data_IF_882056531177
#
_entry.id   IF_882056531177
#
_cell.length_a   1.000
_cell.length_b   1.000
_cell.length_c   1.000
_cell.angle_alpha   90.00
_cell.angle_beta   90.00
_cell.angle_gamma   90.00
#
_symmetry.space_group_name_H-M   'P 1'
#
loop_
_entity.id
_entity.type
_entity.pdbx_description
1 polymer ?
#
# COMPACT_ATOMS: atom_id res chain seq x y z
N UNK A 1 11.40 -4.59 18.74
CA UNK A 1 12.68 -3.98 17.69
C UNK A 1 12.63 -2.54 17.47
N UNK A 2 13.94 -1.91 17.89
CA UNK A 2 14.01 -0.51 17.74
C UNK A 2 14.48 -0.01 15.65
N UNK A 3 13.95 1.37 15.80
CA UNK A 3 13.82 1.99 14.52
C UNK A 3 15.84 2.48 14.73
N UNK A 4 16.07 2.22 13.56
CA UNK A 4 17.64 2.72 13.08
C UNK A 4 17.81 4.07 13.33
N UNK A 5 16.94 5.01 13.02
CA UNK A 5 17.23 6.33 12.89
C UNK A 5 16.19 7.20 13.88
N UNK A 6 14.78 7.04 14.54
CA UNK A 6 14.47 7.38 15.97
C UNK A 6 14.87 6.39 16.81
N UNK A 7 15.13 5.47 17.11
CA UNK A 7 15.12 4.21 18.40
C UNK A 7 14.41 3.90 18.66
N UNK A 8 12.82 4.54 18.59
CA UNK A 8 11.78 4.05 18.58
C UNK A 8 11.49 2.72 18.39
N UNK A 9 10.88 2.01 19.46
CA UNK A 9 10.10 0.62 20.10
C UNK A 9 9.06 0.35 18.83
N UNK A 10 9.16 -0.58 18.05
CA UNK A 10 7.89 -1.02 17.17
C UNK A 10 7.48 -2.73 17.55
N UNK A 11 6.25 -2.59 17.59
CA UNK A 11 6.38 -4.42 17.64
C UNK A 11 6.03 -4.95 16.20
N UNK A 12 5.68 -4.07 14.88
CA UNK A 12 6.02 -4.01 13.19
C UNK A 12 7.27 -3.66 12.68
N UNK A 13 8.19 -3.73 12.78
CA UNK A 13 9.28 -3.32 12.08
C UNK A 13 8.96 -3.54 10.47
N UNK A 14 9.66 -2.50 9.51
CA UNK A 14 9.51 -2.41 8.68
C UNK A 14 11.12 -2.70 7.93
N UNK A 15 11.02 -3.65 6.89
CA UNK A 15 13.12 -3.76 6.59
C UNK A 15 12.80 -3.66 5.10
N UNK A 16 14.27 -2.55 5.06
CA UNK A 16 14.13 -1.78 3.61
C UNK A 16 14.80 -2.95 2.50
N UNK A 17 14.45 -3.09 1.03
CA UNK A 17 14.97 -4.04 0.63
C UNK A 17 16.45 -3.47 -0.08
N UNK A 18 16.71 -2.46 0.12
CA UNK A 18 17.85 -1.54 -0.30
C UNK A 18 19.11 -2.23 0.54
N UNK A 19 18.65 -1.22 1.53
CA UNK A 19 19.36 -1.35 2.57
C UNK A 19 19.63 -2.19 3.62
N UNK A 20 18.28 -3.43 3.68
CA UNK A 20 18.62 -4.34 4.85
C UNK A 20 18.21 -3.60 6.17
N UNK A 21 17.93 -2.31 6.58
CA UNK A 21 18.07 -2.06 7.85
C UNK A 21 16.71 -2.01 8.11
N UNK A 22 16.27 -2.31 9.40
CA UNK A 22 15.22 -2.14 10.39
C UNK A 22 14.57 -0.61 10.70
N UNK A 23 13.73 -0.58 10.25
CA UNK A 23 12.50 0.85 10.51
C UNK A 23 11.21 0.67 11.11
N UNK A 24 10.97 1.75 11.84
CA UNK A 24 9.08 2.47 12.06
C UNK A 24 8.44 2.41 11.00
N UNK A 25 7.17 2.80 11.52
CA UNK A 25 6.16 3.11 9.96
C UNK A 25 6.28 4.57 9.54
N UNK A 26 6.89 5.87 9.99
CA UNK A 26 7.58 6.68 10.22
C UNK A 26 8.58 7.04 9.23
N UNK A 27 9.80 5.81 9.16
CA UNK A 27 10.73 5.65 8.62
C UNK A 27 11.02 4.74 7.52
N UNK A 28 10.24 3.86 7.20
CA UNK A 28 10.04 2.80 6.29
C UNK A 28 10.36 3.24 4.99
N UNK A 29 10.27 3.97 4.36
CA UNK A 29 10.00 4.47 3.29
C UNK A 29 11.75 5.22 2.86
N UNK A 30 12.02 4.66 1.60
CA UNK A 30 13.34 5.17 1.20
C UNK A 30 14.20 6.81 1.56
N UNK A 31 13.00 7.60 0.78
CA UNK A 31 13.35 8.85 1.06
C UNK A 31 13.50 9.53 2.77
N UNK A 32 12.43 8.61 3.34
CA UNK A 32 12.78 9.19 5.01
C UNK A 32 13.60 8.90 5.62
N UNK A 33 14.57 8.11 5.55
CA UNK A 33 15.71 7.05 6.05
C UNK A 33 16.90 7.64 5.11
N UNK A 34 16.33 8.51 4.09
CA UNK A 34 18.16 8.64 3.78
C UNK A 34 18.85 7.45 2.91
N UNK A 35 17.97 6.60 2.71
CA UNK A 35 18.74 5.19 1.89
C UNK A 35 19.36 5.53 1.16
N UNK A 36 20.67 4.86 1.47
CA UNK A 36 22.09 5.08 0.52
C UNK A 36 21.99 4.18 -0.71
N UNK A 37 21.14 2.86 -0.69
CA UNK A 37 21.04 2.09 -1.70
C UNK A 37 19.95 3.25 -2.82
N UNK A 38 19.39 3.83 -3.17
CA UNK A 38 17.82 4.67 -3.54
C UNK A 38 18.95 5.16 -5.19
N UNK A 39 20.16 5.83 -4.34
CA UNK A 39 21.38 6.50 -5.64
C UNK A 39 22.07 5.32 -6.27
N UNK A 40 22.13 4.26 -5.63
CA UNK A 40 22.75 3.02 -6.76
C UNK A 40 21.85 2.23 -7.85
N UNK A 41 20.23 2.47 -7.83
CA UNK A 41 19.51 2.21 -8.71
C UNK A 41 19.52 3.12 -10.13
N UNK A 42 20.64 2.83 -10.86
CA UNK A 42 21.25 3.30 -12.30
C UNK A 42 19.87 2.18 -13.03
N UNK A 43 18.96 2.43 -13.38
CA UNK A 43 17.58 2.37 -13.71
C UNK A 43 18.21 0.59 -15.01
N UNK A 44 18.38 -0.38 -14.13
CA UNK A 44 18.64 -1.75 -15.14
C UNK A 44 17.02 -1.98 -15.18
N UNK A 45 16.57 -1.78 -16.66
CA UNK A 45 15.64 -2.49 -17.31
C UNK A 45 15.68 -4.06 -16.66
N UNK A 46 14.24 -4.19 -15.81
CA UNK A 46 14.49 -5.73 -15.80
C UNK A 46 14.61 -6.52 -16.91
N UNK A 47 15.53 -6.99 -17.16
CA UNK A 47 15.64 -8.38 -18.27
C UNK A 47 14.49 -9.39 -17.54
N UNK A 48 13.64 -9.71 -18.20
CA UNK A 48 12.57 -10.47 -17.76
C UNK A 48 13.31 -11.72 -17.96
N UNK A 49 14.40 -11.83 -17.20
CA UNK A 49 15.17 -13.81 -16.97
C UNK A 49 13.64 -14.86 -16.01
N UNK A 50 12.72 -14.99 -16.71
CA UNK A 50 11.62 -15.26 -16.08
C UNK A 50 10.51 -15.38 -16.69
N UNK A 51 10.61 -16.41 -17.94
CA UNK A 51 9.35 -16.69 -18.38
C UNK A 51 8.30 -16.80 -17.15
N UNK A 52 7.10 -16.96 -17.05
CA UNK A 52 6.20 -16.81 -15.90
C UNK A 52 5.26 -18.84 -15.87
N UNK A 53 6.22 -19.82 -16.80
CA UNK A 53 5.84 -21.07 -17.33
C UNK A 53 6.87 -21.94 -16.77
N UNK A 54 7.17 -22.27 -15.77
CA UNK A 54 7.18 -23.56 -15.04
C UNK A 54 5.94 -24.06 -15.34
N UNK A 55 6.11 -25.31 -16.24
CA UNK A 55 6.82 -26.05 -16.87
C UNK A 55 6.35 -26.09 -18.55
N UNK A 56 7.01 -25.68 -19.58
CA UNK A 56 7.97 -26.72 -20.90
C UNK A 56 9.20 -25.87 -20.87
N UNK A 57 9.85 -27.03 -20.96
CA UNK A 57 11.34 -26.37 -21.83
C UNK A 57 11.00 -25.72 -22.98
N UNK A 58 11.77 -24.62 -23.30
CA UNK A 58 11.83 -24.18 -25.07
C UNK A 58 12.74 -24.67 -25.93
N UNK A 59 12.43 -25.42 -26.42
CA UNK A 59 13.07 -25.96 -27.52
C UNK A 59 13.40 -25.32 -28.71
N UNK A 60 14.31 -24.61 -29.39
CA UNK A 60 13.88 -23.91 -30.95
C UNK A 60 13.42 -25.08 -32.23
N UNK A 61 12.36 -25.90 -32.05
CA UNK A 61 12.04 -26.21 -33.36
C UNK A 61 12.01 -25.25 -34.09
N UNK A 62 12.39 -25.19 -35.38
CA UNK A 62 12.23 -24.60 -36.75
C UNK A 62 10.82 -24.70 -37.38
N UNK A 63 10.93 -23.54 -37.93
CA UNK A 63 8.78 -23.30 -38.81
C UNK A 63 8.67 -24.12 -39.46
N UNK A 64 7.38 -24.72 -39.65
CA UNK A 64 7.01 -25.70 -41.01
C UNK A 64 5.44 -24.68 -41.01
N UNK A 65 5.13 -24.21 -42.02
CA UNK A 65 3.67 -24.13 -42.34
C UNK A 65 2.73 -24.68 -42.56
N UNK A 66 1.63 -24.67 -41.79
CA UNK A 66 0.36 -25.62 -42.44
C UNK A 66 -0.63 -24.41 -42.98
N UNK A 67 -1.10 -24.80 -44.03
CA UNK A 67 -2.39 -23.49 -44.46
C UNK A 67 -3.74 -24.11 -44.18
N UNK A 68 -4.79 -23.26 -43.86
CA UNK A 68 -5.74 -23.89 -43.63
C UNK A 68 -6.83 -22.66 -42.72
N UNK A 69 -7.98 -21.98 -43.63
CA UNK A 69 -9.02 -21.65 -43.65
C UNK A 69 -9.19 -20.39 -42.59
N UNK A 70 -9.11 -19.27 -42.96
CA UNK A 70 -9.75 -17.88 -42.61
C UNK A 70 -11.56 -18.09 -42.49
N UNK A 71 -11.98 -18.17 -41.91
CA UNK A 71 -13.56 -17.69 -41.79
C UNK A 71 -13.52 -17.06 -40.91
N UNK A 72 -14.23 -16.20 -41.00
CA UNK A 72 -14.01 -15.09 -40.18
C UNK A 72 -15.40 -14.69 -38.81
N UNK A 73 -14.96 -13.92 -37.72
CA UNK A 73 -15.81 -13.21 -36.81
C UNK A 73 -15.59 -11.61 -36.83
N UNK A 74 -16.29 -11.42 -37.76
CA UNK A 74 -16.33 -9.67 -37.20
C UNK A 74 -16.99 -9.46 -35.58
N UNK A 75 -16.87 -7.95 -35.16
CA UNK A 75 -17.61 -7.59 -34.77
C UNK A 75 -17.72 -7.66 -32.76
N UNK A 76 -16.58 -6.64 -32.30
CA UNK A 76 -17.47 -5.60 -31.53
C UNK A 76 -16.21 -4.93 -30.46
N UNK A 77 -15.88 -3.46 -30.93
CA UNK A 77 -15.30 -2.48 -30.11
C UNK A 77 -15.84 -2.50 -29.15
N UNK A 78 -15.89 -2.60 -28.14
CA UNK A 78 -16.17 -2.19 -27.03
C UNK A 78 -15.72 -1.28 -26.84
N UNK A 79 -16.63 0.07 -26.99
CA UNK A 79 -16.49 1.92 -26.59
C UNK A 79 -16.45 1.34 -24.84
N UNK A 80 -15.05 1.61 -24.47
CA UNK A 80 -15.62 2.19 -22.95
C UNK A 80 -15.32 3.57 -22.69
N UNK A 81 -16.66 3.95 -22.52
CA UNK A 81 -17.10 5.04 -22.08
C UNK A 81 -16.55 5.28 -21.30
N UNK A 82 -16.00 6.63 -21.11
CA UNK A 82 -15.14 7.56 -20.81
C UNK A 82 -15.76 8.31 -19.32
N UNK A 83 -16.09 7.63 -17.75
CA UNK A 83 -16.79 7.89 -16.70
C UNK A 83 -15.91 7.99 -15.79
N UNK A 84 -15.19 9.15 -15.26
CA UNK A 84 -13.78 10.06 -14.89
C UNK A 84 -14.17 8.99 -13.47
N UNK A 85 -12.88 8.44 -12.97
CA UNK A 85 -12.43 7.91 -12.09
C UNK A 85 -11.64 8.91 -11.04
N UNK A 86 -12.34 9.69 -10.87
CA UNK A 86 -11.72 10.70 -9.76
C UNK A 86 -11.14 9.79 -8.58
N UNK A 87 -9.86 9.49 -8.49
CA UNK A 87 -8.87 8.31 -7.51
C UNK A 87 -9.27 9.62 -5.93
N UNK A 88 -9.94 9.58 -5.75
CA UNK A 88 -10.33 10.34 -4.18
C UNK A 88 -9.33 9.19 -3.21
N UNK A 89 -8.13 9.63 -2.81
CA UNK A 89 -7.60 9.05 -1.58
C UNK A 89 -7.99 9.39 -0.81
N UNK A 90 -9.06 8.90 0.02
CA UNK A 90 -9.64 8.95 1.35
C UNK A 90 -8.63 8.03 2.13
N UNK A 91 -7.60 9.07 2.94
CA UNK A 91 -7.43 8.16 3.56
C UNK A 91 -8.43 7.66 4.90
N UNK A 92 -8.69 6.24 4.85
CA UNK A 92 -9.51 5.81 5.78
C UNK A 92 -9.41 5.10 7.01
N UNK A 93 -7.85 5.78 8.19
CA UNK A 93 -6.96 5.93 8.71
C UNK A 93 -7.43 6.35 9.86
N UNK A 94 -7.79 7.79 9.77
CA UNK A 94 -8.26 8.57 10.97
C UNK A 94 -9.71 8.93 11.21
N UNK A 95 -10.83 8.19 10.88
CA UNK A 95 -12.34 8.39 11.37
C UNK A 95 -12.56 7.65 12.48
N UNK A 96 -11.92 6.64 12.92
CA UNK A 96 -12.24 6.24 13.77
C UNK A 96 -11.49 6.71 15.10
N UNK A 97 -10.89 7.74 15.18
CA UNK A 97 -9.95 8.20 15.89
C UNK A 97 -10.63 10.00 16.39
N UNK A 98 -10.99 10.54 15.60
CA UNK A 98 -12.04 11.86 15.28
C UNK A 98 -13.43 11.52 16.16
N UNK A 99 -14.16 11.00 15.84
CA UNK A 99 -15.46 10.32 16.76
C UNK A 99 -14.99 10.03 18.20
N UNK A 100 -14.16 9.78 18.84
CA UNK A 100 -13.47 9.59 19.98
C UNK A 100 -13.11 10.69 20.90
N UNK A 101 -12.44 11.91 20.16
CA UNK A 101 -12.33 13.11 21.54
C UNK A 101 -13.37 13.34 21.34
N UNK A 102 -14.48 13.65 20.63
CA UNK A 102 -15.80 14.76 21.19
C UNK A 102 -16.32 13.96 21.99
N UNK A 103 -16.49 12.69 21.59
CA UNK A 103 -17.30 11.42 22.71
C UNK A 103 -17.09 11.75 23.63
N UNK A 104 -15.37 11.56 24.40
CA UNK A 104 -14.48 12.03 25.35
C UNK A 104 -14.65 12.77 26.18
N UNK A 105 -14.80 13.94 25.51
CA UNK A 105 -15.08 15.03 26.02
C UNK A 105 -16.15 15.61 26.48
N UNK A 106 -17.57 15.05 26.04
CA UNK A 106 -18.50 15.70 26.09
C UNK A 106 -19.27 14.52 27.03
N UNK A 107 -18.35 13.09 27.37
CA UNK A 107 -18.40 12.13 28.78
C UNK A 107 -17.92 12.91 29.74
N UNK A 108 -16.71 13.30 30.00
CA UNK A 108 -16.36 13.74 30.96
C UNK A 108 -17.24 15.12 31.24
N UNK A 109 -17.29 16.31 30.85
CA UNK A 109 -17.77 17.61 30.80
C UNK A 109 -19.27 16.64 31.58
N UNK A 110 -20.19 15.64 31.21
CA UNK A 110 -21.67 15.17 32.00
C UNK A 110 -20.98 14.91 33.55
N UNK A 111 -19.96 13.83 33.37
CA UNK A 111 -19.59 13.25 34.96
C UNK A 111 -19.14 14.69 35.99
N UNK A 112 -18.59 15.49 35.33
CA UNK A 112 -18.26 16.49 36.33
C UNK A 112 -19.83 16.93 36.76
N UNK A 113 -20.84 17.65 35.82
CA UNK A 113 -22.53 18.19 36.13
C UNK A 113 -22.68 17.29 37.20
N UNK A 114 -22.67 15.63 36.87
CA UNK A 114 -23.58 14.56 38.09
C UNK A 114 -22.71 14.69 38.64
N UNK A 115 -22.04 14.50 39.26
CA UNK A 115 -20.59 15.01 40.64
C UNK A 115 -20.58 16.08 41.12
N UNK A 116 -21.17 17.22 40.21
CA UNK A 116 -21.21 18.48 41.30
C UNK A 116 -22.81 18.42 41.56
N UNK A 117 -23.59 18.23 40.98
CA UNK A 117 -25.11 18.39 41.29
C UNK A 117 -25.28 16.82 42.51
N UNK A 118 -24.98 16.14 42.79
CA UNK A 118 -24.86 15.05 44.03
C UNK A 118 -23.98 15.93 45.03
N UNK A 119 -22.77 16.46 45.19
CA UNK A 119 -22.16 17.20 46.05
C UNK A 119 -23.13 18.75 46.52
N UNK A 120 -24.15 19.25 46.16
CA UNK A 120 -25.26 20.27 45.88
C UNK A 120 -26.24 19.27 46.72
N UNK A 121 -26.57 18.16 47.17
CA UNK A 121 -27.61 17.69 47.50
C UNK A 121 -27.12 16.60 48.95
N UNK A 122 -25.71 16.98 49.05
CA UNK A 122 -24.99 16.68 50.70
C UNK A 122 -24.89 17.71 51.36
#
# INVERSE_FOLDING_TARGET
>A
MKCSICAEEELLPFTCSYCQGTFCRKHHLPEKHGCAGLTREKWQPRKFAGNPMRGRAWTPTQSHQTTGKTHGVHRAGRLVEKLGRKRKTTSHQTDYYEISEKYIVAVILILILILGAISRLQ
#
